data_IF_753072014624
#
_entry.id   IF_753072014624
#
_cell.length_a   1.000
_cell.length_b   1.000
_cell.length_c   1.000
_cell.angle_alpha   90.00
_cell.angle_beta   90.00
_cell.angle_gamma   90.00
#
_symmetry.space_group_name_H-M   'P 1'
#
loop_
_entity.id
_entity.type
_entity.pdbx_description
1 polymer ?
#
# COMPACT_ATOMS: atom_id res chain seq x y z
N UNK A 1 15.84 16.46 -28.61
CA UNK A 1 15.67 15.27 -27.04
C UNK A 1 14.76 14.45 -27.45
N UNK A 2 14.83 13.26 -27.86
CA UNK A 2 14.09 12.45 -27.86
C UNK A 2 12.93 11.92 -26.50
N UNK A 3 11.53 11.37 -27.52
CA UNK A 3 10.71 11.40 -26.55
C UNK A 3 10.79 10.00 -25.76
N UNK A 4 10.38 10.05 -23.56
CA UNK A 4 10.28 9.00 -23.21
C UNK A 4 9.85 7.62 -23.26
N UNK A 5 10.09 6.47 -23.67
CA UNK A 5 9.55 5.38 -24.04
C UNK A 5 8.17 4.56 -23.23
N UNK A 6 7.83 5.95 -22.04
CA UNK A 6 7.00 4.87 -21.17
C UNK A 6 5.26 4.88 -21.79
N UNK A 7 5.22 5.92 -23.14
CA UNK A 7 4.17 5.96 -23.83
C UNK A 7 3.73 4.34 -24.24
N UNK A 8 4.28 3.13 -24.08
CA UNK A 8 3.84 1.94 -25.05
C UNK A 8 3.47 0.91 -23.82
N UNK A 9 3.03 0.67 -23.05
CA UNK A 9 1.94 0.14 -22.68
C UNK A 9 0.86 0.49 -21.72
N UNK A 10 0.16 1.05 -22.12
CA UNK A 10 -1.42 1.15 -21.84
C UNK A 10 -2.15 -0.14 -22.37
N UNK A 11 -2.55 -0.89 -22.14
CA UNK A 11 -2.95 -2.17 -22.00
C UNK A 11 -4.50 -1.52 -22.09
N UNK A 12 -5.36 -1.35 -23.14
CA UNK A 12 -6.60 -0.91 -22.82
C UNK A 12 -7.55 -1.71 -22.62
N UNK A 13 -7.97 -1.41 -21.90
CA UNK A 13 -8.61 -2.39 -20.57
C UNK A 13 -10.40 -2.99 -21.72
N UNK A 14 -10.36 -3.96 -21.30
CA UNK A 14 -11.33 -5.04 -22.31
C UNK A 14 -12.45 -4.41 -22.00
N UNK A 15 -13.00 -3.84 -22.66
CA UNK A 15 -14.67 -3.44 -22.22
C UNK A 15 -16.18 -3.61 -21.95
N UNK A 16 -15.65 -5.38 -22.00
CA UNK A 16 -16.53 -6.45 -21.22
C UNK A 16 -15.96 -6.62 -19.72
N UNK A 17 -14.59 -6.43 -19.28
CA UNK A 17 -14.56 -7.08 -17.89
C UNK A 17 -14.87 -5.89 -16.49
N UNK A 18 -16.00 -6.92 -15.40
CA UNK A 18 -16.53 -6.61 -14.49
C UNK A 18 -15.01 -6.30 -13.37
N UNK A 19 -15.55 -4.99 -12.45
CA UNK A 19 -14.88 -5.29 -11.14
C UNK A 19 -14.58 -6.63 -10.67
N UNK A 20 -15.24 -7.08 -10.44
CA UNK A 20 -15.26 -8.24 -9.57
C UNK A 20 -15.06 -9.64 -10.87
N UNK A 21 -14.84 -9.51 -11.72
CA UNK A 21 -14.07 -10.46 -12.59
C UNK A 21 -12.73 -10.05 -12.66
N UNK A 22 -12.48 -9.37 -12.99
CA UNK A 22 -11.07 -8.27 -12.74
C UNK A 22 -10.10 -8.93 -11.25
N UNK A 23 -11.23 -8.89 -10.11
CA UNK A 23 -10.52 -9.10 -8.39
C UNK A 23 -10.46 -11.26 -8.80
N UNK A 24 -11.98 -11.55 -9.32
CA UNK A 24 -11.82 -12.98 -9.39
C UNK A 24 -10.57 -13.26 -10.21
N UNK A 25 -9.92 -12.83 -11.11
CA UNK A 25 -8.33 -13.56 -11.72
C UNK A 25 -7.84 -13.15 -11.15
N UNK A 26 -7.29 -12.36 -10.45
CA UNK A 26 -6.38 -11.49 -9.50
C UNK A 26 -5.97 -12.56 -8.15
N UNK A 27 -7.05 -12.80 -7.74
CA UNK A 27 -7.15 -13.65 -5.95
C UNK A 27 -6.67 -15.20 -7.14
N UNK A 28 -7.27 -16.01 -8.31
CA UNK A 28 -7.33 -16.74 -8.75
C UNK A 28 -5.51 -17.33 -8.87
N UNK A 29 -4.95 -15.97 -9.28
CA UNK A 29 -3.39 -15.99 -9.67
C UNK A 29 -2.74 -16.29 -8.07
N UNK A 30 -3.40 -15.27 -7.20
CA UNK A 30 -2.50 -15.19 -6.20
C UNK A 30 -2.77 -16.38 -5.53
N UNK A 31 -3.62 -17.37 -4.93
CA UNK A 31 -3.78 -18.57 -4.17
C UNK A 31 -3.08 -19.83 -5.36
N UNK A 32 -3.28 -19.71 -6.57
CA UNK A 32 -2.47 -20.57 -7.53
C UNK A 32 -0.48 -20.07 -7.46
N UNK A 33 -0.51 -19.37 -6.58
CA UNK A 33 0.94 -19.43 -6.57
C UNK A 33 1.23 -18.81 -7.68
N UNK A 34 0.48 -18.12 -8.68
CA UNK A 34 1.65 -17.33 -9.77
C UNK A 34 1.83 -16.10 -9.21
N UNK A 35 2.56 -15.93 -10.43
CA UNK A 35 2.89 -14.34 -10.68
C UNK A 35 1.40 -13.33 -10.64
N UNK A 36 1.27 -12.37 -9.75
CA UNK A 36 0.34 -11.92 -9.75
C UNK A 36 0.45 -11.22 -10.63
N UNK A 37 -0.94 -10.63 -11.55
CA UNK A 37 -0.51 -9.71 -12.51
C UNK A 37 -1.11 -8.41 -12.85
N UNK A 38 -0.24 -7.26 -12.39
CA UNK A 38 -0.67 -6.09 -11.66
C UNK A 38 -1.19 -5.20 -12.56
N UNK A 39 -1.12 -5.57 -14.10
CA UNK A 39 -2.39 -4.98 -15.22
C UNK A 39 -3.93 -5.02 -14.29
N UNK A 40 -3.98 -6.40 -13.80
CA UNK A 40 -5.15 -6.39 -13.17
C UNK A 40 -5.56 -5.32 -12.40
N UNK A 41 -4.87 -4.71 -11.52
CA UNK A 41 -5.08 -3.28 -10.14
C UNK A 41 -5.03 -2.22 -11.39
N UNK A 42 -4.19 -2.03 -12.20
CA UNK A 42 -4.35 -1.07 -12.97
C UNK A 42 -5.58 -0.44 -13.68
N UNK A 43 -6.38 -2.07 -14.30
CA UNK A 43 -8.24 -2.14 -14.42
C UNK A 43 -9.00 -1.62 -13.64
N UNK A 44 -8.45 -1.87 -12.44
CA UNK A 44 -9.01 -1.65 -11.18
C UNK A 44 -9.15 -0.31 -10.89
N UNK A 45 -7.69 -0.03 -10.52
CA UNK A 45 -7.79 1.39 -10.70
C UNK A 45 -8.53 2.63 -11.83
N UNK A 46 -8.52 1.90 -12.87
CA UNK A 46 -9.12 2.57 -13.55
C UNK A 46 -10.70 2.88 -13.32
N UNK A 47 -11.46 2.03 -13.14
CA UNK A 47 -12.70 1.34 -12.66
C UNK A 47 -12.68 2.43 -11.56
N UNK A 48 -11.99 2.61 -10.43
CA UNK A 48 -11.92 3.23 -9.20
C UNK A 48 -12.33 4.89 -9.42
N UNK A 49 -11.76 5.11 -10.66
CA UNK A 49 -11.51 6.62 -10.81
C UNK A 49 -11.93 7.19 -12.13
N UNK A 50 -12.98 5.84 -12.09
CA UNK A 50 -14.29 6.34 -13.77
C UNK A 50 -14.98 7.87 -12.88
N UNK A 51 -16.00 7.90 -14.04
CA UNK A 51 -16.61 8.90 -13.16
C UNK A 51 -18.24 8.37 -12.85
N UNK A 52 -18.44 7.19 -13.27
CA UNK A 52 -19.53 6.23 -12.90
C UNK A 52 -19.37 6.13 -11.41
N UNK A 53 -19.87 6.60 -10.46
CA UNK A 53 -19.89 6.24 -9.56
C UNK A 53 -20.55 4.63 -8.82
N UNK A 54 -21.26 4.32 -9.44
CA UNK A 54 -21.17 2.80 -9.18
C UNK A 54 -20.06 2.01 -9.45
N UNK A 55 -19.41 2.28 -10.76
CA UNK A 55 -18.59 1.61 -10.73
C UNK A 55 -17.01 1.64 -10.15
N UNK A 56 -16.84 2.88 -9.67
CA UNK A 56 -15.63 3.53 -9.29
C UNK A 56 -16.36 2.77 -7.60
N UNK A 57 -17.13 3.16 -6.67
CA UNK A 57 -17.56 1.91 -5.78
C UNK A 57 -17.32 0.88 -5.49
N UNK A 58 -17.97 0.35 -6.86
CA UNK A 58 -17.71 -1.39 -6.59
C UNK A 58 -16.46 -1.70 -7.18
N UNK A 59 -15.69 -1.38 -7.53
CA UNK A 59 -14.25 -1.32 -7.90
C UNK A 59 -13.61 -0.91 -6.94
N UNK A 60 -13.25 -0.10 -6.18
CA UNK A 60 -12.81 0.53 -5.02
C UNK A 60 -13.21 -0.99 -3.60
N UNK A 61 -14.68 -1.12 -3.12
CA UNK A 61 -14.63 -2.06 -2.79
C UNK A 61 -14.21 -3.57 -3.04
N UNK A 62 -13.76 -4.08 -4.18
CA UNK A 62 -12.60 -4.96 -4.71
C UNK A 62 -11.29 -4.80 -4.32
N UNK A 63 -11.31 -3.84 -4.89
CA UNK A 63 -9.83 -3.48 -4.53
C UNK A 63 -9.72 -3.68 -2.62
N UNK A 64 -10.04 -2.61 -2.16
CA UNK A 64 -9.73 -2.71 -0.52
C UNK A 64 -10.53 -4.12 0.17
N UNK A 65 -11.51 -4.28 0.28
CA UNK A 65 -12.36 -5.44 0.56
C UNK A 65 -11.78 -6.97 0.41
N UNK A 66 -11.75 -7.19 -0.89
CA UNK A 66 -11.36 -8.22 -1.66
C UNK A 66 -9.76 -8.20 -1.30
N UNK A 67 -9.09 -8.08 -2.35
CA UNK A 67 -7.68 -7.65 -2.96
C UNK A 67 -6.60 -7.31 -1.35
N UNK A 68 -6.90 -6.10 -0.80
CA UNK A 68 -5.97 -5.58 0.21
C UNK A 68 -6.57 -6.77 1.37
N UNK A 69 -7.68 -6.82 1.62
CA UNK A 69 -7.84 -7.29 2.88
C UNK A 69 -7.60 -8.76 3.13
N UNK A 70 -7.93 -9.66 1.55
CA UNK A 70 -7.47 -11.26 1.46
C UNK A 70 -5.95 -11.16 1.21
N UNK A 71 -5.12 -10.65 0.43
CA UNK A 71 -4.07 -10.66 0.17
C UNK A 71 -2.64 -10.24 1.73
N UNK A 72 -3.47 -9.55 2.58
CA UNK A 72 -3.02 -9.45 3.84
C UNK A 72 -3.20 -10.31 4.99
N UNK A 73 -4.65 -10.68 4.97
CA UNK A 73 -4.77 -11.50 5.56
C UNK A 73 -4.33 -13.27 5.70
N UNK A 74 -3.42 -13.25 4.99
CA UNK A 74 -2.89 -14.64 4.59
C UNK A 74 -1.49 -14.62 5.26
N UNK A 75 -1.09 -13.74 5.70
CA UNK A 75 -0.23 -13.09 7.07
C UNK A 75 1.27 -13.65 6.41
N UNK A 76 1.55 -14.63 5.35
CA UNK A 76 3.02 -14.94 4.99
C UNK A 76 3.92 -13.97 4.52
N UNK A 77 4.50 -14.51 4.25
CA UNK A 77 5.99 -13.36 3.86
C UNK A 77 5.33 -12.98 2.51
N UNK A 78 4.83 -14.10 0.92
CA UNK A 78 4.44 -13.90 -0.08
C UNK A 78 3.37 -12.98 0.19
N UNK A 79 2.11 -12.95 0.99
CA UNK A 79 1.18 -12.32 0.92
C UNK A 79 1.99 -10.46 1.11
N UNK A 80 2.47 -10.35 2.21
CA UNK A 80 2.98 -8.78 2.73
C UNK A 80 3.79 -8.38 1.11
N UNK A 81 4.51 -9.04 0.36
CA UNK A 81 5.43 -8.72 -1.06
C UNK A 81 3.97 -8.46 -1.72
N UNK A 82 3.18 -8.72 -1.93
CA UNK A 82 1.89 -9.26 -3.01
C UNK A 82 1.13 -7.85 -2.60
N UNK A 83 1.33 -7.73 -1.42
CA UNK A 83 -0.09 -6.69 -1.05
C UNK A 83 1.02 -4.76 -1.12
N UNK A 84 2.07 -5.27 -0.71
CA UNK A 84 3.39 -4.21 -0.52
C UNK A 84 3.08 -3.66 -2.26
N UNK A 85 3.34 -4.65 -3.67
CA UNK A 85 3.31 -3.96 -4.67
C UNK A 85 1.95 -3.46 -5.03
N UNK A 86 0.35 -4.06 -4.76
CA UNK A 86 -0.80 -4.07 -4.99
C UNK A 86 -0.79 -2.01 -4.55
N UNK A 87 -0.49 -2.24 -3.26
CA UNK A 87 -0.55 -1.15 -2.46
C UNK A 87 0.31 0.86 -3.72
N UNK A 88 1.36 -0.33 -3.42
CA UNK A 88 2.55 1.01 -4.12
C UNK A 88 2.04 1.05 -6.00
N UNK A 89 1.24 0.17 -6.71
CA UNK A 89 0.82 0.04 -7.86
C UNK A 89 -0.51 1.65 -7.79
N UNK A 90 -1.61 1.12 -6.57
CA UNK A 90 -2.62 2.04 -6.43
C UNK A 90 -1.85 3.44 -6.20
N UNK A 91 -1.37 3.55 -5.24
CA UNK A 91 -0.43 4.74 -5.19
C UNK A 91 -0.09 5.35 -6.34
N UNK A 92 0.49 4.60 -7.32
CA UNK A 92 1.26 5.44 -8.82
C UNK A 92 -0.33 5.49 -9.16
N UNK A 93 -1.44 4.89 -9.32
CA UNK A 93 -2.18 5.16 -10.20
C UNK A 93 -3.04 5.80 -9.59
N UNK A 94 -3.29 6.22 -8.92
CA UNK A 94 -3.26 8.01 -7.76
C UNK A 94 -2.86 8.95 -8.50
N UNK A 95 -1.29 9.00 -8.27
CA UNK A 95 -0.68 10.07 -8.10
C UNK A 95 -0.89 10.21 -10.09
N UNK A 96 -1.00 9.41 -10.87
CA UNK A 96 -0.98 9.90 -12.32
C UNK A 96 -2.53 10.71 -12.67
N UNK A 97 -3.21 11.19 -11.67
CA UNK A 97 -4.44 12.19 -11.81
C UNK A 97 -3.94 13.08 -11.75
N UNK A 98 -5.12 14.11 -12.20
CA UNK A 98 -5.24 15.26 -11.57
C UNK A 98 -5.28 15.48 -9.98
N UNK A 99 -6.05 14.41 -9.27
CA UNK A 99 -6.60 14.86 -7.96
C UNK A 99 -5.10 14.31 -7.52
N UNK A 100 -4.34 13.06 -7.80
CA UNK A 100 -3.09 12.69 -6.97
C UNK A 100 -2.04 13.66 -7.18
N UNK A 101 -1.97 14.69 -8.15
CA UNK A 101 -0.43 15.14 -8.57
C UNK A 101 0.46 16.12 -7.18
N UNK A 102 -0.81 16.54 -6.03
CA UNK A 102 -0.12 16.82 -4.56
C UNK A 102 0.79 15.33 -4.01
N UNK A 103 -0.07 14.80 -4.13
CA UNK A 103 0.64 13.27 -3.70
C UNK A 103 1.84 12.67 -4.00
N UNK A 104 1.55 12.95 -5.25
CA UNK A 104 2.73 12.92 -6.67
C UNK A 104 4.21 13.85 -6.02
N UNK A 105 4.01 14.59 -6.17
CA UNK A 105 5.14 16.08 -5.79
C UNK A 105 5.43 15.74 -4.21
N UNK A 106 4.65 15.07 -3.47
CA UNK A 106 5.36 15.18 -2.58
C UNK A 106 6.28 13.59 -2.43
N UNK A 107 5.66 12.55 -2.88
CA UNK A 107 6.27 11.44 -3.30
C UNK A 107 7.40 11.76 -3.39
N UNK A 108 7.77 12.80 -4.51
CA UNK A 108 8.72 12.94 -5.43
C UNK A 108 10.09 13.45 -4.21
N UNK A 109 9.37 14.22 -3.70
CA UNK A 109 10.55 15.54 -2.96
C UNK A 109 10.95 14.54 -1.87
N UNK A 110 10.00 13.09 -1.58
CA UNK A 110 11.14 11.80 -0.66
C UNK A 110 11.77 11.26 -1.43
N UNK A 111 11.68 11.37 -2.75
CA UNK A 111 12.71 10.36 -3.65
C UNK A 111 12.16 9.14 -4.44
N UNK A 112 10.50 9.37 -4.19
CA UNK A 112 9.61 8.12 -4.12
C UNK A 112 9.36 8.50 -5.27
N UNK A 113 9.93 8.05 -6.61
CA UNK A 113 8.99 8.50 -8.00
C UNK A 113 8.59 7.01 -8.66
N UNK A 114 8.36 6.26 -8.30
CA UNK A 114 7.70 5.03 -9.49
C UNK A 114 7.24 3.72 -8.08
N UNK A 115 6.37 2.70 -8.97
CA UNK A 115 6.37 1.22 -7.87
C UNK A 115 7.26 0.80 -7.34
N UNK A 116 8.71 0.56 -7.89
CA UNK A 116 10.10 0.09 -7.26
C UNK A 116 10.54 1.06 -6.63
N UNK A 117 10.24 1.98 -6.35
CA UNK A 117 11.32 2.86 -5.15
C UNK A 117 9.98 2.56 -3.66
N UNK A 118 8.89 2.96 -4.34
CA UNK A 118 8.29 2.30 -2.97
C UNK A 118 8.41 0.88 -1.63
N UNK A 119 8.31 0.08 -2.76
CA UNK A 119 8.70 -1.80 -2.54
C UNK A 119 9.77 -1.59 -2.16
N UNK A 120 11.29 -1.32 -2.48
CA UNK A 120 12.71 -1.05 -1.80
C UNK A 120 12.36 0.04 -0.53
N UNK A 121 11.80 0.98 -0.94
CA UNK A 121 12.01 1.48 0.50
C UNK A 121 10.93 0.72 1.61
N UNK A 122 9.93 0.34 1.23
CA UNK A 122 9.32 -0.94 2.57
C UNK A 122 10.31 -2.20 2.57
N UNK A 123 10.66 -2.53 1.88
CA UNK A 123 12.11 -3.60 1.52
C UNK A 123 13.29 -3.45 2.88
N UNK A 124 13.48 -1.56 2.83
CA UNK A 124 14.52 -1.60 3.36
C UNK A 124 14.18 -1.08 4.95
N UNK A 125 13.03 -0.93 5.27
CA UNK A 125 12.12 -0.14 6.60
C UNK A 125 12.44 -2.03 7.17
N UNK A 126 11.53 -2.82 6.24
CA UNK A 126 11.91 -4.36 7.20
C UNK A 126 12.96 -5.16 7.39
N UNK A 127 14.46 -4.52 6.78
CA UNK A 127 15.46 -5.10 6.94
C UNK A 127 16.11 -3.75 8.00
N UNK A 128 15.80 -2.68 8.28
CA UNK A 128 16.40 -1.88 8.98
C UNK A 128 17.02 -2.30 10.17
N UNK A 129 18.19 -2.35 10.44
CA UNK A 129 18.72 -3.02 11.70
C UNK A 129 18.02 -2.59 12.68
N UNK A 130 18.49 -3.26 13.77
CA UNK A 130 17.43 -2.56 15.27
C UNK A 130 18.36 -1.33 15.78
N UNK A 131 17.75 -0.13 16.43
CA UNK A 131 18.18 0.79 17.09
C UNK A 131 19.03 0.72 17.80
N UNK A 132 20.51 1.39 18.34
CA UNK A 132 21.31 0.90 19.55
C UNK A 132 20.92 1.59 20.36
N UNK A 133 20.98 0.92 21.42
CA UNK A 133 20.76 1.38 23.08
C UNK A 133 20.95 3.26 23.01
N UNK A 134 21.97 3.74 22.59
CA UNK A 134 22.34 4.88 22.36
C UNK A 134 21.57 5.69 21.58
N UNK A 135 21.16 4.96 20.55
CA UNK A 135 20.24 5.98 19.82
C UNK A 135 18.66 6.14 20.46
N UNK A 136 18.27 4.81 21.03
CA UNK A 136 16.88 4.70 21.82
C UNK A 136 16.86 5.64 22.77
N UNK A 137 17.70 5.44 23.50
CA UNK A 137 18.34 6.71 24.38
C UNK A 137 17.72 8.17 24.44
N UNK A 138 18.20 8.60 23.37
CA UNK A 138 18.15 10.21 22.54
C UNK A 138 16.70 9.96 21.93
N UNK A 139 15.89 9.44 21.59
CA UNK A 139 14.78 9.36 21.25
C UNK A 139 13.65 10.02 22.49
N UNK A 140 12.82 11.32 21.88
CA UNK A 140 12.10 12.18 23.11
C UNK A 140 10.69 12.13 22.62
N UNK A 141 10.23 11.61 21.12
CA UNK A 141 9.20 11.82 20.66
C UNK A 141 8.67 10.33 19.86
N UNK A 142 8.22 9.38 19.70
CA UNK A 142 7.61 8.62 19.35
C UNK A 142 5.94 9.01 18.93
N UNK A 143 5.60 8.77 17.14
CA UNK A 143 4.31 8.85 16.28
C UNK A 143 4.38 7.33 16.24
N UNK A 144 3.00 7.00 16.85
CA UNK A 144 2.61 5.90 16.53
C UNK A 144 0.85 5.54 15.74
N UNK A 145 1.20 5.58 14.75
CA UNK A 145 -0.27 5.67 13.61
C UNK A 145 -0.80 4.44 14.51
N UNK A 146 -2.19 5.09 15.00
CA UNK A 146 -3.12 4.37 15.01
C UNK A 146 -3.58 3.60 13.66
N UNK A 147 -4.13 2.01 13.64
CA UNK A 147 -4.81 1.94 12.61
C UNK A 147 -6.51 2.00 13.55
N UNK A 148 -7.31 2.56 12.93
CA UNK A 148 -8.60 2.60 12.85
C UNK A 148 -9.23 1.02 12.14
N UNK A 149 -8.68 0.18 12.83
CA UNK A 149 -10.01 -0.44 13.25
C UNK A 149 -10.39 -1.65 13.94
N UNK A 150 -11.81 -1.86 14.34
CA UNK A 150 -12.11 -2.13 15.38
C UNK A 150 -11.60 -3.19 16.69
N UNK A 151 -10.92 -3.41 17.28
CA UNK A 151 -10.80 -4.39 18.14
C UNK A 151 -9.13 -5.08 18.09
N UNK A 152 -8.59 -5.64 16.98
CA UNK A 152 -7.10 -6.39 17.02
C UNK A 152 -6.13 -4.92 17.01
N UNK A 153 -6.81 -4.09 16.24
CA UNK A 153 -5.87 -2.54 16.40
C UNK A 153 -5.67 -1.87 17.72
N UNK A 154 -6.67 -2.00 18.49
CA UNK A 154 -6.20 -1.64 19.79
C UNK A 154 -5.39 -2.43 20.84
N UNK A 155 -5.65 -3.76 20.90
CA UNK A 155 -4.41 -4.37 21.49
C UNK A 155 -3.39 -4.56 21.03
N UNK A 156 -3.38 -4.80 19.66
CA UNK A 156 -1.78 -4.18 18.74
C UNK A 156 -0.53 -3.17 19.07
N UNK A 157 -1.90 -2.02 18.98
CA UNK A 157 -1.06 -0.90 19.60
C UNK A 157 -0.71 -0.46 20.98
N UNK A 158 -1.76 -0.93 21.86
CA UNK A 158 -1.35 -1.36 23.48
C UNK A 158 -0.20 -2.10 23.71
N UNK A 159 -0.25 -3.11 22.68
CA UNK A 159 1.14 -3.76 22.89
C UNK A 159 2.57 -2.99 22.27
N UNK A 160 2.24 -2.63 21.39
CA UNK A 160 2.97 -1.72 21.12
C UNK A 160 4.09 -0.45 21.45
N UNK A 161 2.82 0.28 22.40
CA UNK A 161 2.98 1.32 22.53
C UNK A 161 3.69 1.12 24.32
N UNK A 162 3.05 -0.21 25.08
CA UNK A 162 3.74 -0.88 26.17
C UNK A 162 5.08 -0.89 25.83
N UNK A 163 5.36 -2.03 24.83
CA UNK A 163 6.55 -2.27 24.33
C UNK A 163 8.12 -1.15 24.06
N UNK A 164 7.50 -0.03 23.52
CA UNK A 164 7.97 1.00 23.03
C UNK A 164 8.27 2.13 24.47
N UNK A 165 7.63 2.57 25.09
CA UNK A 165 7.50 3.07 26.34
C UNK A 165 8.78 1.96 27.76
N UNK A 166 8.83 1.09 27.61
CA UNK A 166 9.87 -0.36 28.48
C UNK A 166 11.55 0.21 27.56
N UNK A 167 11.20 -0.15 26.09
CA UNK A 167 12.36 0.36 25.48
C UNK A 167 12.88 1.69 25.82
N UNK A 168 11.99 2.76 25.51
CA UNK A 168 12.57 4.17 25.44
C UNK A 168 12.00 4.86 26.56
N UNK A 169 11.67 4.87 27.85
CA UNK A 169 11.17 5.59 29.12
C UNK A 169 11.52 7.36 29.15
N UNK A 170 12.38 7.49 28.51
CA UNK A 170 12.22 8.93 27.81
C UNK A 170 11.84 9.51 26.83
N UNK A 171 10.58 9.05 26.20
CA UNK A 171 10.05 9.00 24.52
C UNK A 171 8.35 9.58 25.50
N UNK A 172 8.19 10.50 24.56
CA UNK A 172 6.77 10.37 24.82
C UNK A 172 5.82 10.33 23.29
N UNK A 173 5.08 9.32 24.06
CA UNK A 173 4.67 8.07 22.79
C UNK A 173 3.34 9.27 22.51
N UNK A 174 2.63 9.45 20.97
CA UNK A 174 1.99 10.04 20.65
C UNK A 174 0.80 8.97 19.77
N UNK A 175 -0.17 8.80 20.21
CA UNK A 175 -0.57 8.02 19.28
C UNK A 175 -1.69 8.81 17.85
N UNK A 176 -1.43 8.91 17.11
CA UNK A 176 -1.74 9.52 15.98
C UNK A 176 -2.78 8.86 14.90
N UNK A 177 -4.40 9.20 14.75
CA UNK A 177 -5.39 8.24 14.00
C UNK A 177 -6.63 9.36 13.97
#
# INVERSE_FOLDING_TARGET
MPLDPMSQHISQADPGSTATGLTASFMAGFHQRADSDLGLIDQLCRLALSDSAEQADLALHELYGTIVEGVSNDFSSRGMQVCARVLARMVCCLGATPAGRALHGLLRTLGLRNEGDLVTGYHRLLAAPPLSRTAMAKIRRILLPSRVTIGADVVITGVLAQRLARAMPRAEILIAG
#
